data_IF_363114385224
#
_entry.id   IF_363114385224
#
_cell.length_a   1.000
_cell.length_b   1.000
_cell.length_c   1.000
_cell.angle_alpha   90.00
_cell.angle_beta   90.00
_cell.angle_gamma   90.00
#
_symmetry.space_group_name_H-M   'P 1'
#
loop_
_entity.id
_entity.type
_entity.pdbx_description
1 polymer ?
#
# COMPACT_ATOMS: atom_id res chain seq x y z
N UNK A 1 -15.21 -3.18 16.86
CA UNK A 1 -14.42 -1.89 17.95
C UNK A 1 -13.44 -1.91 18.71
N UNK A 2 -13.74 -2.76 19.03
CA UNK A 2 -12.19 -3.20 20.50
C UNK A 2 -10.87 -3.29 19.70
N UNK A 3 -11.35 -3.26 18.61
CA UNK A 3 -9.59 -3.48 17.69
C UNK A 3 -9.11 -2.91 16.79
N UNK A 4 -9.71 -1.17 16.68
CA UNK A 4 -9.64 -0.67 15.82
C UNK A 4 -8.12 0.45 16.61
N UNK A 5 -7.35 0.85 15.73
CA UNK A 5 -6.14 1.57 16.06
C UNK A 5 -6.33 2.91 15.43
N UNK A 6 -6.34 3.72 16.41
CA UNK A 6 -6.43 5.19 15.98
C UNK A 6 -4.82 6.16 16.52
N UNK A 7 -4.35 5.43 17.12
CA UNK A 7 -2.46 6.15 16.99
C UNK A 7 -2.09 6.61 15.99
N UNK A 8 -1.85 7.18 15.57
CA UNK A 8 -1.21 7.52 13.68
C UNK A 8 0.46 6.69 14.15
N UNK A 9 1.16 7.34 14.81
CA UNK A 9 2.23 6.49 15.13
C UNK A 9 2.19 4.98 15.11
N UNK A 10 1.24 4.44 15.81
CA UNK A 10 1.20 2.90 15.46
C UNK A 10 0.99 2.45 14.19
N UNK A 11 -0.15 3.02 13.87
CA UNK A 11 -0.47 2.97 11.97
C UNK A 11 0.26 3.08 11.16
N UNK A 12 1.64 3.89 11.35
CA UNK A 12 2.75 3.99 10.58
C UNK A 12 3.57 2.89 11.11
N UNK A 13 3.69 2.29 11.90
CA UNK A 13 4.84 1.43 12.36
C UNK A 13 3.73 -0.04 11.73
N UNK A 14 2.66 -0.20 11.86
CA UNK A 14 2.13 -1.30 11.01
C UNK A 14 2.05 -1.34 9.34
N UNK A 15 1.79 -0.20 9.34
CA UNK A 15 2.69 -0.22 7.64
C UNK A 15 3.91 0.07 6.83
N UNK A 16 4.81 -0.02 7.94
CA UNK A 16 6.46 -0.06 7.86
C UNK A 16 6.35 -1.92 7.79
N UNK A 17 5.91 -2.09 8.30
CA UNK A 17 5.52 -4.14 8.58
C UNK A 17 4.89 -4.67 7.62
N UNK A 18 4.13 -4.20 6.88
CA UNK A 18 3.55 -4.60 5.80
C UNK A 18 4.45 -4.60 4.39
N UNK A 19 4.14 -6.27 4.18
CA UNK A 19 5.08 -6.33 2.55
C UNK A 19 4.73 -5.73 1.63
N UNK A 20 3.41 -5.78 0.91
CA UNK A 20 2.69 -5.76 0.00
C UNK A 20 1.55 -5.19 0.46
N UNK A 21 1.04 -4.31 -0.65
CA UNK A 21 -0.48 -3.06 -0.55
C UNK A 21 -1.07 -3.84 -2.17
N UNK A 22 -2.23 -4.44 -1.46
CA UNK A 22 -3.18 -5.28 -2.69
C UNK A 22 -4.29 -4.05 -2.93
N UNK A 23 -4.62 -3.44 -4.34
CA UNK A 23 -4.77 -2.62 -4.74
C UNK A 23 -6.58 -3.63 -5.36
N UNK A 24 -7.34 -3.00 -5.03
CA UNK A 24 -8.69 -3.60 -5.85
C UNK A 24 -9.29 -2.33 -7.08
N UNK A 25 -9.25 -2.96 -8.04
CA UNK A 25 -9.46 -1.93 -9.05
C UNK A 25 -11.03 -2.52 -9.64
N UNK A 26 -11.75 -1.31 -10.16
CA UNK A 26 -12.65 -1.52 -11.08
C UNK A 26 -12.54 -1.63 -12.18
N UNK A 27 -12.83 -2.58 -12.50
CA UNK A 27 -12.83 -3.14 -14.57
C UNK A 27 -14.24 -3.24 -14.91
N UNK A 28 -15.09 -1.74 -15.50
CA UNK A 28 -16.66 -2.15 -15.53
C UNK A 28 -17.56 -3.00 -14.87
N UNK A 29 -17.23 -2.75 -13.23
CA UNK A 29 -18.18 -3.43 -12.10
C UNK A 29 -17.71 -4.97 -12.23
N UNK A 30 -15.67 -5.55 -12.70
CA UNK A 30 -15.53 -6.37 -12.05
C UNK A 30 -14.12 -6.17 -11.09
N UNK A 31 -14.15 -6.48 -10.23
CA UNK A 31 -13.09 -6.39 -9.67
C UNK A 31 -11.80 -6.88 -9.85
N UNK A 32 -10.48 -6.23 -9.90
CA UNK A 32 -9.29 -6.55 -10.41
C UNK A 32 -8.61 -6.64 -9.19
N UNK A 33 -7.63 -7.57 -8.66
CA UNK A 33 -6.53 -7.17 -7.38
C UNK A 33 -5.36 -7.33 -8.11
N UNK A 34 -4.59 -6.37 -7.47
CA UNK A 34 -3.10 -6.71 -7.69
C UNK A 34 -2.47 -6.37 -6.41
N UNK A 35 -1.85 -7.30 -5.89
CA UNK A 35 -0.40 -6.99 -4.90
C UNK A 35 1.32 -6.47 -5.87
N UNK A 36 1.33 -5.43 -4.46
CA UNK A 36 2.40 -4.34 -4.99
C UNK A 36 3.16 -4.46 -3.86
N UNK A 37 4.72 -4.40 -4.00
CA UNK A 37 5.34 -3.43 -3.73
C UNK A 37 5.14 -2.26 -3.58
N UNK A 38 5.20 -1.56 -2.03
CA UNK A 38 5.17 0.05 -2.28
C UNK A 38 5.97 0.67 -1.08
N UNK A 39 6.20 2.12 -1.48
CA UNK A 39 6.72 2.76 -0.25
C UNK A 39 5.04 3.97 0.05
N UNK A 40 5.60 4.76 1.06
CA UNK A 40 5.05 5.84 1.86
C UNK A 40 5.02 7.03 2.20
N UNK A 41 4.59 7.78 2.21
CA UNK A 41 4.87 8.84 3.08
C UNK A 41 3.45 9.50 3.80
N UNK A 42 3.33 9.88 5.29
CA UNK A 42 2.39 10.46 5.72
C UNK A 42 3.08 11.74 6.26
N UNK A 43 1.68 12.55 6.50
CA UNK A 43 2.08 14.19 6.51
C UNK A 43 0.92 14.58 7.08
N UNK A 44 0.60 14.71 8.61
CA UNK A 44 -0.54 14.99 8.59
C UNK A 44 -1.73 14.40 9.25
N UNK A 45 -1.53 12.68 9.25
CA UNK A 45 -2.39 12.08 9.42
C UNK A 45 -2.56 11.50 7.75
N UNK A 46 -2.40 12.18 6.94
CA UNK A 46 -2.51 12.06 5.48
C UNK A 46 -1.36 11.12 4.95
N UNK A 47 -1.78 10.33 4.05
CA UNK A 47 -1.20 8.87 3.66
C UNK A 47 -1.41 9.01 2.25
N UNK A 48 -0.18 8.69 1.49
CA UNK A 48 0.37 8.61 -0.40
C UNK A 48 0.83 7.30 0.04
N UNK A 49 0.84 6.71 -0.99
CA UNK A 49 1.34 5.14 -1.02
C UNK A 49 1.73 5.18 -2.51
N UNK A 50 3.31 4.96 -3.05
CA UNK A 50 4.06 4.54 -4.44
C UNK A 50 4.43 3.67 -4.56
N UNK A 51 3.68 3.18 -5.92
CA UNK A 51 4.13 1.93 -6.82
C UNK A 51 4.99 2.18 -7.93
N UNK A 52 5.16 1.25 -8.73
CA UNK A 52 5.82 1.00 -9.70
C UNK A 52 5.73 0.18 -10.39
N UNK A 53 6.16 0.02 -12.09
CA UNK A 53 5.73 -1.43 -12.63
C UNK A 53 5.99 -0.88 -13.80
N UNK A 54 5.55 -1.89 -14.71
CA UNK A 54 5.87 -1.26 -16.45
C UNK A 54 4.67 -0.19 -16.85
N UNK A 55 5.39 0.50 -17.81
CA UNK A 55 4.73 1.53 -18.60
C UNK A 55 3.07 1.38 -19.39
N UNK A 56 3.07 -0.06 -19.43
CA UNK A 56 1.93 -1.07 -20.13
C UNK A 56 1.30 -1.95 -19.42
N UNK A 57 -0.59 -2.78 -19.55
CA UNK A 57 -0.47 -3.61 -18.91
C UNK A 57 -2.20 -3.16 -18.13
N UNK A 58 -2.81 -4.56 -18.11
CA UNK A 58 -4.11 -4.06 -17.55
C UNK A 58 -4.16 -3.36 -16.08
N UNK A 59 -3.20 -3.34 -15.19
CA UNK A 59 -4.12 -2.50 -14.02
C UNK A 59 -3.72 -0.97 -14.43
N UNK A 60 -2.51 -0.58 -15.26
CA UNK A 60 -2.51 0.86 -16.01
C UNK A 60 -3.88 0.93 -16.49
N UNK A 61 -4.16 0.32 -17.91
CA UNK A 61 -5.47 0.41 -18.53
C UNK A 61 -6.92 0.37 -17.68
N UNK A 62 -7.05 0.37 -16.39
CA UNK A 62 -8.07 0.35 -15.80
C UNK A 62 -7.69 1.45 -15.02
N UNK A 63 -6.96 2.06 -14.23
CA UNK A 63 -6.45 2.91 -13.93
C UNK A 63 -6.93 4.26 -14.32
N UNK A 64 -6.51 4.33 -15.65
CA UNK A 64 -6.74 5.08 -16.75
C UNK A 64 -8.44 5.41 -16.72
N UNK A 65 -9.00 4.59 -17.12
CA UNK A 65 -10.37 4.86 -17.23
C UNK A 65 -11.53 4.83 -15.60
N UNK A 66 -10.98 4.49 -14.59
CA UNK A 66 -11.52 4.71 -13.46
C UNK A 66 -10.02 4.35 -12.10
N UNK A 67 -9.97 5.33 -11.90
CA UNK A 67 -8.50 5.72 -10.77
C UNK A 67 -9.61 5.54 -9.10
N UNK A 68 -10.42 5.40 -9.07
CA UNK A 68 -10.87 5.47 -7.81
C UNK A 68 -10.92 3.76 -7.45
N UNK A 69 -10.12 3.61 -6.25
CA UNK A 69 -9.34 2.28 -6.27
C UNK A 69 -9.91 1.98 -4.67
N UNK A 70 -9.94 0.74 -4.29
CA UNK A 70 -9.57 0.11 -2.55
C UNK A 70 -8.42 -0.12 -2.06
N UNK A 71 -7.99 -0.84 -0.93
CA UNK A 71 -6.73 -1.22 -0.74
C UNK A 71 -6.82 -1.72 0.09
N UNK A 72 -5.70 -2.64 0.42
CA UNK A 72 -5.45 -3.54 2.01
C UNK A 72 -4.02 -3.40 1.95
N UNK A 73 -3.31 -3.54 3.30
CA UNK A 73 -1.99 -3.97 3.67
C UNK A 73 -2.63 -5.13 5.01
N UNK A 74 -1.89 -6.19 5.10
CA UNK A 74 -1.67 -6.88 6.46
C UNK A 74 -0.49 -7.55 6.81
N UNK A 75 -0.28 -7.42 8.13
CA UNK A 75 0.99 -8.58 8.58
C UNK A 75 0.84 -8.55 9.87
N UNK A 76 2.42 -9.88 10.56
CA UNK A 76 2.12 -10.44 11.48
C UNK A 76 0.49 -11.31 11.65
N UNK A 77 0.44 -12.09 10.51
CA UNK A 77 -0.87 -12.83 10.87
C UNK A 77 -0.20 -13.84 11.48
N UNK A 78 -0.97 -14.59 12.43
CA UNK A 78 -0.88 -15.76 13.19
C UNK A 78 -1.81 -16.75 13.63
N UNK A 79 -1.84 -17.89 14.07
CA UNK A 79 -2.79 -18.48 14.55
C UNK A 79 -1.99 -19.45 16.06
N UNK A 80 -3.52 -19.34 17.02
CA UNK A 80 -2.99 -19.58 17.70
C UNK A 80 -4.29 -20.02 18.86
N UNK A 81 -4.01 -20.85 20.10
CA UNK A 81 -5.33 -21.65 20.59
C UNK A 81 -4.54 -21.30 21.94
N UNK A 82 -5.92 -21.35 22.72
CA UNK A 82 -6.06 -21.52 24.26
C UNK A 82 -6.56 -22.96 24.58
N UNK A 83 -6.38 -23.55 23.61
CA UNK A 83 -7.38 -24.72 23.92
C UNK A 83 -7.47 -26.13 22.74
N UNK A 84 -8.24 -27.36 22.92
CA UNK A 84 -7.67 -28.29 21.63
C UNK A 84 -9.53 -28.13 20.92
N UNK A 85 -10.28 -26.84 21.36
CA UNK A 85 -11.38 -26.98 21.12
C UNK A 85 -11.38 -26.31 19.69
N UNK A 86 -12.26 -26.34 18.54
CA UNK A 86 -12.16 -25.28 17.51
C UNK A 86 -12.22 -23.91 17.68
N UNK A 87 -12.96 -23.78 18.61
CA UNK A 87 -13.62 -22.66 19.13
C UNK A 87 -12.65 -21.73 19.93
N UNK A 88 -11.37 -22.22 20.38
CA UNK A 88 -10.72 -21.74 20.88
C UNK A 88 -9.23 -21.55 20.19
N UNK A 89 -9.43 -21.72 18.94
CA UNK A 89 -8.27 -20.74 18.01
C UNK A 89 -8.61 -19.83 17.53
N UNK A 90 -7.82 -18.64 17.62
CA UNK A 90 -8.32 -17.45 16.59
C UNK A 90 -6.92 -16.73 16.07
N UNK A 91 -7.47 -16.39 15.34
CA UNK A 91 -5.93 -15.51 14.60
C UNK A 91 -5.43 -14.14 15.14
N UNK A 92 -4.13 -13.50 15.00
CA UNK A 92 -3.92 -12.11 15.56
C UNK A 92 -3.38 -11.65 14.00
N UNK A 93 -3.43 -10.49 14.42
CA UNK A 93 -3.05 -9.89 12.63
C UNK A 93 -3.52 -8.10 13.09
N UNK A 94 -2.94 -7.90 12.19
CA UNK A 94 -2.55 -5.92 11.59
C UNK A 94 -3.32 -5.60 10.78
N UNK A 95 -4.07 -5.20 10.28
CA UNK A 95 -4.43 -4.66 8.74
C UNK A 95 -5.09 -3.32 8.72
N UNK A 96 -4.91 -3.02 7.67
CA UNK A 96 -5.04 -1.63 7.01
C UNK A 96 -5.97 -1.45 6.19
N UNK A 97 -7.04 -0.99 5.76
CA UNK A 97 -7.91 -0.88 4.79
C UNK A 97 -8.21 0.91 4.38
N UNK A 98 -8.50 0.89 2.98
CA UNK A 98 -8.91 2.11 3.14
C UNK A 98 -9.27 2.00 1.35
N UNK A 99 -9.12 3.63 0.82
CA UNK A 99 -9.98 4.21 -0.45
C UNK A 99 -9.62 5.33 -0.89
N UNK A 100 -8.94 5.69 -2.18
CA UNK A 100 -8.58 6.70 -2.61
C UNK A 100 -8.41 6.84 -4.01
N UNK A 101 -7.19 7.79 -4.81
CA UNK A 101 -7.45 8.07 -5.77
C UNK A 101 -6.19 7.81 -6.01
N UNK A 102 -5.96 7.05 -7.87
CA UNK A 102 -4.32 7.07 -8.18
C UNK A 102 -4.60 7.80 -9.02
N UNK A 103 -2.92 8.16 -9.35
CA UNK A 103 -2.31 8.92 -9.95
C UNK A 103 -0.88 8.95 -10.40
N UNK A 104 -0.71 8.57 -11.89
CA UNK A 104 0.54 8.50 -12.35
C UNK A 104 1.13 9.68 -12.26
N UNK A 105 2.10 9.76 -11.61
CA UNK A 105 3.56 10.62 -11.55
C UNK A 105 4.34 10.77 -12.56
N UNK A 106 4.19 11.75 -12.98
CA UNK A 106 4.83 12.39 -14.95
C UNK A 106 6.38 13.09 -14.68
N UNK A 107 6.07 13.62 -13.46
CA UNK A 107 7.07 15.09 -12.60
C UNK A 107 8.11 14.05 -12.42
N UNK A 108 9.95 14.41 -13.08
CA UNK A 108 10.98 13.28 -12.79
C UNK A 108 11.32 13.72 -11.57
N UNK A 109 11.39 15.00 -10.99
CA UNK A 109 11.35 14.93 -9.17
C UNK A 109 10.70 14.25 -8.32
N UNK A 110 9.58 14.33 -8.80
CA UNK A 110 8.07 13.60 -8.15
C UNK A 110 8.49 11.85 -7.75
N UNK A 111 8.67 11.43 -9.38
CA UNK A 111 9.36 10.34 -9.54
C UNK A 111 10.14 10.07 -9.12
N UNK A 112 11.21 10.73 -8.97
CA UNK A 112 12.51 10.35 -7.96
C UNK A 112 11.98 10.37 -6.71
N UNK A 113 11.80 11.10 -6.03
CA UNK A 113 10.94 10.97 -4.71
C UNK A 113 9.69 9.95 -4.21
N UNK A 114 9.37 9.58 -5.18
CA UNK A 114 8.44 8.15 -4.58
C UNK A 114 9.55 7.30 -4.80
N UNK A 115 10.15 6.78 -5.97
CA UNK A 115 11.05 5.90 -6.40
C UNK A 115 12.07 5.34 -4.97
N UNK A 116 12.90 7.10 -4.44
CA UNK A 116 13.63 7.03 -2.66
C UNK A 116 12.77 6.33 -2.07
N UNK A 117 11.39 6.63 -1.74
CA UNK A 117 10.69 5.95 -0.75
C UNK A 117 10.07 4.18 -0.93
N UNK A 118 9.96 4.23 -2.24
CA UNK A 118 10.46 2.74 -2.56
C UNK A 118 11.32 1.90 -1.92
N UNK A 119 12.37 2.40 -2.36
CA UNK A 119 13.44 1.63 -1.98
C UNK A 119 13.61 1.91 -0.62
N UNK A 120 13.54 3.00 -0.06
CA UNK A 120 13.62 2.87 1.74
C UNK A 120 12.88 1.92 2.48
N UNK A 121 11.72 1.93 1.76
CA UNK A 121 10.72 1.32 2.54
C UNK A 121 11.28 -0.51 2.28
N UNK A 122 11.76 -0.63 0.67
CA UNK A 122 11.90 -2.31 0.86
C UNK A 122 13.41 -2.63 0.80
N UNK A 123 14.24 -1.66 1.20
CA UNK A 123 16.18 -2.16 1.46
C UNK A 123 16.40 -1.63 2.77
N UNK A 124 15.63 -0.65 3.61
CA UNK A 124 16.34 0.50 4.38
C UNK A 124 17.46 1.55 4.02
N UNK A 125 17.56 1.51 2.50
CA UNK A 125 18.42 2.50 2.42
C UNK A 125 17.98 3.48 1.60
N UNK A 126 18.41 4.62 1.96
CA UNK A 126 17.97 6.01 0.86
C UNK A 126 18.73 6.49 0.18
N UNK A 127 19.98 6.34 -0.26
CA UNK A 127 21.54 6.87 -0.54
C UNK A 127 21.46 6.36 -2.13
N UNK A 128 19.83 6.20 -2.79
CA UNK A 128 19.73 5.57 -4.46
C UNK A 128 19.76 6.90 -5.24
N UNK A 129 20.75 6.58 -6.44
CA UNK A 129 20.72 7.43 -7.08
C UNK A 129 20.03 6.73 -8.75
N UNK A 130 19.50 8.05 -9.27
CA UNK A 130 18.52 7.34 -10.65
C UNK A 130 18.52 8.61 -12.01
N UNK A 131 19.13 7.98 -12.73
CA UNK A 131 19.29 9.21 -14.23
C UNK A 131 18.20 8.79 -14.70
N UNK A 132 18.36 9.83 -15.88
CA UNK A 132 16.95 10.11 -16.61
C UNK A 132 16.41 8.80 -17.41
N UNK A 133 17.03 8.54 -17.35
CA UNK A 133 16.99 6.77 -18.00
C UNK A 133 16.26 5.81 -17.35
N UNK A 134 16.23 5.63 -16.47
CA UNK A 134 15.84 4.80 -15.42
C UNK A 134 14.25 5.31 -15.12
N UNK A 135 14.49 6.66 -14.84
CA UNK A 135 13.21 7.43 -14.92
C UNK A 135 11.75 7.42 -15.89
N UNK A 136 12.62 7.31 -16.81
CA UNK A 136 11.61 7.13 -18.08
C UNK A 136 11.57 6.02 -18.85
N UNK A 137 12.26 4.51 -18.20
CA UNK A 137 11.90 3.20 -18.22
C UNK A 137 10.92 2.56 -17.26
N UNK A 138 10.16 3.53 -16.24
CA UNK A 138 9.40 2.85 -15.17
C UNK A 138 8.07 3.80 -15.18
N UNK A 139 6.92 3.35 -15.03
CA UNK A 139 5.84 3.73 -14.67
C UNK A 139 5.81 4.12 -13.23
N UNK A 140 5.51 5.14 -12.86
CA UNK A 140 5.57 5.49 -10.98
C UNK A 140 3.92 5.76 -10.94
N UNK A 141 3.60 5.46 -10.06
CA UNK A 141 1.77 6.00 -9.40
C UNK A 141 2.28 6.00 -7.80
N UNK A 142 0.88 6.69 -7.58
CA UNK A 142 0.51 7.28 -6.02
C UNK A 142 -0.47 7.07 -6.43
N UNK A 143 -0.46 6.51 -4.83
CA UNK A 143 -2.76 6.63 -4.10
C UNK A 143 -2.50 7.57 -3.38
N UNK A 144 -3.44 8.64 -3.08
CA UNK A 144 -3.73 9.46 -2.42
C UNK A 144 -5.38 9.05 -1.76
N UNK A 145 -4.78 8.78 -0.25
CA UNK A 145 -5.53 8.02 0.67
C UNK A 145 -6.64 9.44 1.19
N UNK A 146 -8.02 8.56 0.82
CA UNK A 146 -9.24 9.72 1.24
C UNK A 146 -9.81 9.00 2.49
N UNK A 147 -9.98 7.54 2.62
CA UNK A 147 -10.27 6.69 3.64
C UNK A 147 -9.42 5.81 4.41
N UNK A 148 -9.22 5.86 5.27
CA UNK A 148 -8.62 4.55 6.06
C UNK A 148 -9.05 3.94 7.54
N UNK A 149 -8.89 3.13 7.60
CA UNK A 149 -8.69 2.37 9.07
C UNK A 149 -7.65 1.40 9.21
N UNK A 150 -7.40 1.20 10.59
CA UNK A 150 -6.74 0.35 11.09
C UNK A 150 -6.72 -0.56 12.23
N UNK A 151 -6.44 -1.89 12.06
CA UNK A 151 -6.95 -3.17 13.14
C UNK A 151 -6.06 -3.91 13.56
N UNK A 152 -5.94 -4.00 14.44
CA UNK A 152 -5.39 -5.45 15.51
C UNK A 152 -6.00 -6.04 16.42
N UNK A 153 -5.79 -7.42 16.08
CA UNK A 153 -6.06 -8.21 17.45
C UNK A 153 -5.03 -8.86 17.52
N UNK A 154 -4.73 -9.28 19.27
CA UNK A 154 -3.63 -9.79 19.71
C UNK A 154 -4.10 -10.55 19.85
#
# INVERSE_FOLDING_TARGET
RDREITDNEKIKEIIKACDCCRLGLNDNGKVYIVPLNFGFTEENENYTFYFHGARTGRKLDIIKQNNYVGFELDTNHKIYTKGDKACNYTARFQSVIGNGKVKIIEDSQEKMKALLELMKKNTGKSDWEFDERMLKAVCVFKLVVEEMSCKEHE
#
